data_IF_471528849999
#
_entry.id   IF_471528849999
#
_cell.length_a   1.000
_cell.length_b   1.000
_cell.length_c   1.000
_cell.angle_alpha   90.00
_cell.angle_beta   90.00
_cell.angle_gamma   90.00
#
_symmetry.space_group_name_H-M   'P 1'
#
loop_
_entity.id
_entity.type
_entity.pdbx_description
1 polymer ?
#
# COMPACT_ATOMS: atom_id res chain seq x y z
N UNK A 1 16.27 -5.56 -8.78
CA UNK A 1 16.90 -6.95 -8.09
C UNK A 1 16.10 -7.86 -6.69
N UNK A 2 16.20 -7.12 -5.69
CA UNK A 2 15.28 -7.79 -4.44
C UNK A 2 13.89 -7.46 -4.65
N UNK A 3 13.55 -6.52 -5.18
CA UNK A 3 11.94 -5.84 -6.09
C UNK A 3 11.26 -7.28 -6.49
N UNK A 4 12.15 -7.76 -7.34
CA UNK A 4 12.13 -8.79 -8.49
C UNK A 4 11.70 -10.19 -7.79
N UNK A 5 12.22 -10.19 -6.80
CA UNK A 5 12.11 -11.74 -6.08
C UNK A 5 10.71 -11.13 -5.01
N UNK A 6 10.44 -10.82 -4.85
CA UNK A 6 8.91 -10.36 -3.82
C UNK A 6 7.96 -10.32 -4.88
N UNK A 7 7.99 -10.43 -6.41
CA UNK A 7 6.60 -9.96 -7.28
C UNK A 7 6.23 -11.71 -6.88
N UNK A 8 6.97 -12.68 -7.13
CA UNK A 8 6.69 -13.85 -7.52
C UNK A 8 5.42 -14.79 -6.58
N UNK A 9 5.09 -14.01 -5.20
CA UNK A 9 4.67 -14.67 -4.09
C UNK A 9 3.24 -14.78 -4.27
N UNK A 10 2.70 -13.39 -5.25
CA UNK A 10 1.07 -13.49 -5.25
C UNK A 10 -0.39 -14.06 -5.72
N UNK A 11 -0.32 -15.16 -6.26
CA UNK A 11 -0.85 -15.93 -7.02
C UNK A 11 -2.31 -16.73 -6.05
N UNK A 12 -1.53 -16.82 -5.15
CA UNK A 12 -2.91 -17.83 -4.22
C UNK A 12 -2.59 -17.16 -2.94
N UNK A 13 -4.05 -16.56 -2.20
CA UNK A 13 -4.94 -16.77 -1.16
C UNK A 13 -5.57 -15.41 -1.11
N UNK A 14 -7.13 -16.42 -1.28
CA UNK A 14 -8.26 -15.56 -0.31
C UNK A 14 -8.65 -15.77 0.74
N UNK A 15 -8.91 -14.39 1.33
CA UNK A 15 -9.86 -13.84 2.40
C UNK A 15 -9.94 -14.80 3.64
N UNK A 16 -9.52 -13.81 4.65
CA UNK A 16 -10.40 -13.66 5.75
C UNK A 16 -10.86 -12.68 6.41
N UNK A 17 -12.60 -12.90 6.57
CA UNK A 17 -13.20 -11.81 6.94
C UNK A 17 -13.19 -11.26 8.51
N UNK A 18 -12.76 -10.11 8.65
CA UNK A 18 -13.39 -9.26 9.84
C UNK A 18 -14.62 -8.77 9.61
N UNK A 19 -14.85 -8.46 10.57
CA UNK A 19 -16.49 -6.88 10.82
C UNK A 19 -16.17 -6.14 9.97
N UNK A 20 -15.62 -6.10 8.68
CA UNK A 20 -15.09 -5.18 7.93
C UNK A 20 -15.41 -3.93 7.03
N UNK A 21 -16.77 -4.25 7.10
CA UNK A 21 -17.68 -3.24 6.15
C UNK A 21 -17.47 -2.09 6.71
N UNK A 22 -18.25 -1.87 7.69
CA UNK A 22 -18.10 -0.01 7.92
C UNK A 22 -16.86 0.80 8.29
N UNK A 23 -15.53 -0.04 8.60
CA UNK A 23 -14.55 0.55 9.02
C UNK A 23 -14.37 0.63 7.34
N UNK A 24 -13.80 0.02 6.69
CA UNK A 24 -13.37 0.19 5.36
C UNK A 24 -14.69 1.05 4.38
N UNK A 25 -15.51 0.89 5.09
CA UNK A 25 -16.77 2.04 4.72
C UNK A 25 -16.29 3.55 4.58
N UNK A 26 -15.88 3.62 6.11
CA UNK A 26 -15.31 5.16 6.59
C UNK A 26 -13.92 5.36 5.78
N UNK A 27 -13.31 4.74 5.93
CA UNK A 27 -11.83 5.01 5.25
C UNK A 27 -12.63 5.43 4.00
N UNK A 28 -12.98 4.83 2.73
CA UNK A 28 -13.25 5.16 1.47
C UNK A 28 -14.31 6.46 1.34
N UNK A 29 -15.16 6.66 2.18
CA UNK A 29 -15.78 8.15 2.29
C UNK A 29 -14.48 8.97 2.33
N UNK A 30 -13.77 8.86 3.57
CA UNK A 30 -12.97 9.61 4.21
C UNK A 30 -11.83 10.12 2.69
N UNK A 31 -11.10 9.09 2.11
CA UNK A 31 -10.49 9.09 0.85
C UNK A 31 -10.97 9.91 -0.07
N UNK A 32 -11.88 9.62 -0.18
CA UNK A 32 -13.58 10.34 -0.87
C UNK A 32 -13.20 11.97 -0.95
N UNK A 33 -13.51 12.31 0.29
CA UNK A 33 -13.32 13.82 0.50
C UNK A 33 -11.77 14.29 0.45
N UNK A 34 -10.98 13.72 1.07
CA UNK A 34 -9.14 14.38 0.69
C UNK A 34 -9.18 14.24 -0.71
N UNK A 35 -9.27 12.99 -1.19
CA UNK A 35 -9.53 13.28 -3.02
C UNK A 35 -10.08 14.42 -3.84
N UNK A 36 -11.34 14.40 -3.49
CA UNK A 36 -12.51 15.58 -3.79
C UNK A 36 -11.58 17.00 -3.78
N UNK A 37 -10.97 17.53 -2.92
CA UNK A 37 -10.42 18.79 -2.21
C UNK A 37 -9.01 18.88 -2.95
N UNK A 38 -8.19 17.65 -3.45
CA UNK A 38 -7.10 17.14 -4.12
C UNK A 38 -7.22 18.27 -5.75
N UNK A 39 -6.47 19.35 -5.83
CA UNK A 39 -6.61 19.92 -7.02
C UNK A 39 -5.73 19.19 -8.36
N UNK A 40 -5.50 17.98 -8.45
CA UNK A 40 -4.48 17.73 -9.48
C UNK A 40 -4.75 18.26 -10.74
N UNK A 41 -3.19 18.11 -11.57
CA UNK A 41 -3.50 18.63 -12.73
C UNK A 41 -3.62 17.29 -13.52
N UNK A 42 -3.53 16.22 -12.90
CA UNK A 42 -3.45 15.36 -14.11
C UNK A 42 -4.27 13.78 -12.88
N UNK A 43 -3.17 13.57 -12.10
CA UNK A 43 -3.94 12.41 -11.06
C UNK A 43 -3.41 12.69 -9.88
N UNK A 44 -4.33 11.61 -9.02
CA UNK A 44 -4.25 11.60 -7.65
C UNK A 44 -4.38 10.80 -6.67
N UNK A 45 -3.43 9.82 -6.35
CA UNK A 45 -3.32 9.02 -5.02
C UNK A 45 -3.13 8.67 -4.11
N UNK A 46 -4.17 8.17 -2.97
CA UNK A 46 -4.09 7.96 -1.82
C UNK A 46 -3.33 6.57 -1.15
N UNK A 47 -2.31 6.65 -0.63
CA UNK A 47 -1.95 4.75 -0.27
C UNK A 47 -2.16 4.70 1.39
N UNK A 48 -3.09 4.03 1.98
CA UNK A 48 -3.78 4.29 3.07
C UNK A 48 -2.99 2.55 3.32
N UNK A 49 -2.39 2.80 4.53
CA UNK A 49 -1.97 1.32 5.43
C UNK A 49 -3.28 1.04 6.41
N UNK A 50 -3.59 -0.08 6.23
CA UNK A 50 -4.62 -0.65 7.52
C UNK A 50 -4.10 -1.53 8.47
N UNK A 51 -2.91 -1.95 8.14
CA UNK A 51 -2.09 -2.25 9.41
C UNK A 51 -1.97 -4.06 9.07
N UNK A 52 -2.44 -4.68 9.39
CA UNK A 52 -2.98 -6.33 9.13
C UNK A 52 -3.53 -6.47 8.28
N UNK A 53 -4.34 -5.43 7.83
CA UNK A 53 -5.15 -6.05 6.26
C UNK A 53 -5.07 -5.35 5.38
N UNK A 54 -3.87 -4.83 5.34
CA UNK A 54 -2.60 -4.43 4.13
C UNK A 54 -3.05 -3.19 3.98
N UNK A 55 -3.21 -2.75 2.50
CA UNK A 55 -2.90 -1.51 1.78
C UNK A 55 -4.37 -1.20 0.97
N UNK A 56 -4.87 -0.09 1.28
CA UNK A 56 -5.93 0.53 0.27
C UNK A 56 -5.38 1.74 -0.57
N UNK A 57 -5.35 1.36 -1.66
CA UNK A 57 -5.11 2.44 -2.81
C UNK A 57 -6.63 3.40 -2.92
N UNK A 58 -6.72 4.25 -3.12
CA UNK A 58 -8.12 5.30 -3.54
C UNK A 58 -7.18 6.43 -4.53
N UNK A 59 -7.49 5.61 -5.95
CA UNK A 59 -7.19 6.55 -7.38
C UNK A 59 -7.91 7.31 -7.54
N UNK A 60 -7.59 9.18 -8.06
CA UNK A 60 -8.38 9.93 -8.79
C UNK A 60 -7.82 10.25 -9.96
N UNK A 61 -8.38 9.35 -11.69
CA UNK A 61 -7.36 9.41 -12.56
C UNK A 61 -8.27 10.72 -13.40
N UNK A 62 -7.40 11.03 -14.49
CA UNK A 62 -7.91 12.21 -15.22
C UNK A 62 -9.04 11.78 -15.51
N UNK A 63 -9.74 12.58 -16.00
CA UNK A 63 -10.62 13.15 -16.94
C UNK A 63 -10.43 12.89 -18.46
N UNK A 64 -10.77 12.56 -19.14
CA UNK A 64 -11.17 12.25 -20.42
C UNK A 64 -11.94 13.29 -20.85
N UNK A 65 -11.73 14.17 -21.45
CA UNK A 65 -12.13 15.76 -21.84
C UNK A 65 -13.78 15.35 -22.66
N UNK A 66 -14.10 14.03 -22.85
CA UNK A 66 -14.95 13.52 -24.13
C UNK A 66 -16.18 12.93 -24.00
N UNK A 67 -16.54 13.25 -22.49
CA UNK A 67 -18.13 12.90 -22.34
C UNK A 67 -18.85 13.46 -21.24
N UNK A 68 -20.46 14.09 -21.52
CA UNK A 68 -20.68 14.95 -21.24
C UNK A 68 -21.26 14.65 -19.37
N UNK A 69 -20.83 13.80 -18.57
CA UNK A 69 -21.45 13.77 -17.08
C UNK A 69 -20.49 13.69 -16.74
N UNK A 70 -20.09 14.76 -15.96
CA UNK A 70 -19.32 15.23 -14.29
C UNK A 70 -19.15 14.57 -13.36
N UNK A 71 -18.31 13.42 -13.16
CA UNK A 71 -17.60 13.08 -12.03
C UNK A 71 -16.51 12.32 -12.17
N UNK A 72 -14.99 12.94 -11.69
CA UNK A 72 -13.98 12.02 -11.69
C UNK A 72 -14.04 10.63 -10.90
N UNK A 73 -14.02 9.33 -11.67
CA UNK A 73 -14.09 8.36 -10.67
C UNK A 73 -13.11 8.30 -9.32
N UNK A 74 -13.18 7.99 -8.67
CA UNK A 74 -12.81 7.75 -7.87
C UNK A 74 -12.37 6.12 -7.82
N UNK A 75 -11.39 5.37 -8.14
CA UNK A 75 -11.65 3.99 -8.00
C UNK A 75 -10.76 3.52 -6.87
N UNK A 76 -11.20 2.12 -6.20
CA UNK A 76 -10.04 1.61 -5.44
C UNK A 76 -9.73 0.21 -5.45
N UNK A 77 -8.34 0.33 -4.46
CA UNK A 77 -7.85 -1.43 -4.83
C UNK A 77 -7.27 -1.70 -3.50
N UNK A 78 -7.56 -2.80 -3.07
CA UNK A 78 -7.33 -3.50 -1.79
C UNK A 78 -6.07 -4.33 -2.03
N UNK A 79 -4.97 -4.10 -1.45
CA UNK A 79 -3.89 -5.29 -1.42
C UNK A 79 -3.81 -5.65 0.18
N UNK A 80 -3.94 -6.83 0.40
CA UNK A 80 -4.30 -7.72 1.99
C UNK A 80 -2.99 -7.79 1.99
N UNK A 81 -2.32 -8.26 3.54
CA UNK A 81 -1.43 -8.53 3.69
C UNK A 81 -1.18 -10.07 3.54
N UNK A 82 -0.22 -10.60 2.63
CA UNK A 82 0.05 -12.25 2.57
C UNK A 82 0.61 -12.25 3.54
N UNK A 83 1.18 -11.77 5.02
CA UNK A 83 1.32 -12.66 5.67
C UNK A 83 1.28 -12.20 7.13
N UNK A 84 1.01 -13.29 8.17
CA UNK A 84 0.28 -13.20 9.08
C UNK A 84 1.90 -13.43 9.86
N UNK A 85 2.12 -12.00 10.62
CA UNK A 85 3.40 -11.74 11.28
C UNK A 85 3.29 -12.75 12.52
N UNK A 86 4.22 -13.61 12.42
CA UNK A 86 4.20 -14.86 13.87
C UNK A 86 4.57 -13.85 15.02
N UNK A 87 3.71 -13.68 15.93
CA UNK A 87 3.72 -12.88 17.34
C UNK A 87 4.50 -13.55 17.99
N UNK A 88 5.09 -14.61 17.72
CA UNK A 88 5.89 -15.60 18.78
C UNK A 88 7.17 -15.29 18.72
N UNK A 89 7.63 -14.30 17.74
CA UNK A 89 9.59 -14.20 17.11
C UNK A 89 9.89 -12.66 17.43
N UNK A 90 8.89 -12.00 18.93
CA UNK A 90 9.21 -10.63 19.11
C UNK A 90 9.21 -9.43 17.60
N UNK A 91 8.15 -9.17 17.89
CA UNK A 91 7.39 -8.06 16.89
C UNK A 91 7.84 -6.77 17.01
N UNK A 92 8.51 -6.18 16.16
CA UNK A 92 8.66 -4.14 16.41
C UNK A 92 7.92 -3.79 15.37
N UNK A 93 6.40 -3.01 15.56
CA UNK A 93 5.61 -2.53 14.40
C UNK A 93 6.49 -1.01 14.13
N UNK A 94 7.25 -1.07 15.30
CA UNK A 94 7.98 0.94 14.98
C UNK A 94 8.97 0.68 13.74
N UNK A 95 8.57 1.87 12.55
CA UNK A 95 8.88 2.12 11.51
C UNK A 95 8.38 1.29 10.58
N UNK A 96 7.71 0.82 10.69
CA UNK A 96 6.64 -0.11 9.30
C UNK A 96 6.33 0.68 8.91
N UNK A 97 5.47 1.90 8.34
CA UNK A 97 5.04 2.46 8.10
C UNK A 97 5.91 3.40 7.22
N UNK A 98 7.01 3.54 7.89
CA UNK A 98 8.40 4.84 7.42
C UNK A 98 8.94 3.90 6.38
N UNK A 99 9.27 2.49 6.30
CA UNK A 99 10.04 1.40 5.81
C UNK A 99 8.91 1.59 4.14
N UNK A 100 7.99 1.12 4.25
CA UNK A 100 6.66 0.93 3.43
C UNK A 100 6.68 1.85 2.81
N UNK A 101 6.81 3.61 2.90
CA UNK A 101 6.89 4.71 2.61
C UNK A 101 8.49 4.64 1.46
N UNK A 102 9.00 4.07 2.16
CA UNK A 102 10.67 4.50 1.89
C UNK A 102 10.80 3.68 0.49
N UNK A 103 10.60 2.57 0.89
CA UNK A 103 10.82 1.42 -0.06
C UNK A 103 9.45 1.72 -1.61
N UNK A 104 8.34 1.98 -1.42
CA UNK A 104 7.28 2.69 -1.94
C UNK A 104 7.81 3.29 -3.05
N UNK A 105 9.21 4.49 -2.56
CA UNK A 105 9.02 6.10 -3.20
C UNK A 105 10.23 5.21 -3.74
N UNK A 106 11.25 4.30 -3.20
CA UNK A 106 12.03 3.52 -4.12
C UNK A 106 11.94 3.14 -5.27
N UNK A 107 11.00 1.93 -4.99
CA UNK A 107 10.28 1.30 -6.18
C UNK A 107 9.54 2.24 -7.11
N UNK A 108 8.45 2.54 -7.02
CA UNK A 108 8.32 3.67 -8.27
C UNK A 108 9.13 4.50 -8.56
N UNK A 109 9.20 5.41 -7.95
CA UNK A 109 10.33 6.57 -8.40
C UNK A 109 11.46 6.91 -9.01
N UNK A 110 12.11 5.84 -8.10
CA UNK A 110 13.21 5.63 -8.64
C UNK A 110 14.02 4.83 -9.63
N UNK A 111 13.09 3.45 -9.24
CA UNK A 111 13.21 1.73 -10.09
C UNK A 111 12.03 2.02 -11.06
N UNK A 112 11.15 2.96 -11.44
CA UNK A 112 10.15 2.70 -12.34
C UNK A 112 9.15 1.51 -12.25
N UNK A 113 9.25 1.01 -11.17
CA UNK A 113 7.91 0.14 -11.14
C UNK A 113 6.63 0.46 -11.14
N UNK A 114 5.69 -0.17 -11.59
CA UNK A 114 4.45 0.07 -11.60
C UNK A 114 3.78 0.85 -10.29
N UNK A 115 3.05 1.70 -10.06
CA UNK A 115 2.38 1.90 -8.78
C UNK A 115 1.99 0.64 -7.79
N UNK A 116 1.03 -0.29 -8.48
CA UNK A 116 0.61 -1.74 -8.00
C UNK A 116 1.59 -2.83 -7.08
N UNK A 117 3.08 -2.57 -8.17
CA UNK A 117 3.82 -3.12 -7.63
C UNK A 117 4.65 -2.70 -6.51
N UNK A 118 4.92 -1.78 -6.89
CA UNK A 118 5.48 -0.23 -5.37
C UNK A 118 4.72 -0.51 -4.59
N UNK A 119 3.95 -0.47 -4.31
CA UNK A 119 2.77 -0.92 -3.38
C UNK A 119 2.80 -2.17 -2.55
N UNK A 120 3.62 -3.52 -3.61
CA UNK A 120 3.70 -5.14 -3.02
C UNK A 120 5.07 -4.79 -2.40
N UNK A 121 5.79 -4.28 -3.20
CA UNK A 121 7.53 -4.35 -2.79
C UNK A 121 7.56 -3.02 -1.21
N UNK A 122 6.84 -1.84 -0.79
CA UNK A 122 6.50 -1.46 0.27
C UNK A 122 5.95 -2.57 1.25
N UNK A 123 4.62 -3.23 1.50
CA UNK A 123 4.16 -3.93 2.21
C UNK A 123 5.17 -4.75 2.50
N UNK A 124 5.72 -5.81 1.88
CA UNK A 124 6.83 -6.69 1.77
C UNK A 124 8.12 -6.27 3.04
N UNK A 125 8.51 -4.64 2.25
CA UNK A 125 9.74 -4.15 3.29
C UNK A 125 8.85 -4.22 4.84
N UNK A 126 8.30 -3.56 5.26
CA UNK A 126 7.27 -3.42 6.34
C UNK A 126 7.42 -5.02 6.64
N UNK A 127 6.79 -5.67 6.09
CA UNK A 127 6.96 -6.91 7.36
C UNK A 127 8.29 -7.09 7.54
N UNK A 128 9.07 -7.04 6.60
CA UNK A 128 10.62 -7.71 7.16
C UNK A 128 11.28 -6.50 8.24
N UNK A 129 11.10 -5.74 8.54
CA UNK A 129 10.81 -4.02 9.02
C UNK A 129 10.42 -4.72 10.63
N UNK A 130 9.38 -5.30 10.66
CA UNK A 130 8.34 -5.74 12.00
C UNK A 130 8.65 -7.30 12.72
N UNK A 131 9.35 -8.10 11.42
CA UNK A 131 9.93 -9.28 11.60
C UNK A 131 11.55 -8.89 12.21
N UNK A 132 11.57 -7.43 12.48
CA UNK A 132 13.85 -6.92 12.71
C UNK A 132 12.90 -6.30 14.58
N UNK A 133 13.14 -7.18 15.35
CA UNK A 133 13.24 -7.04 16.73
C UNK A 133 13.71 -5.47 17.50
N UNK A 134 15.23 -5.64 16.61
CA UNK A 134 16.29 -5.34 17.33
C UNK A 134 16.14 -3.76 16.95
N UNK A 135 15.64 -3.22 15.85
CA UNK A 135 15.01 -1.76 15.49
C UNK A 135 14.10 -1.42 14.79
N UNK A 136 13.72 -0.53 13.87
CA UNK A 136 12.73 0.35 13.53
C UNK A 136 12.99 0.18 12.03
N UNK A 137 14.04 -0.15 11.55
CA UNK A 137 14.51 -1.00 9.84
C UNK A 137 15.22 -1.74 10.12
N UNK A 138 14.71 -2.63 9.45
CA UNK A 138 15.77 -4.08 9.08
C UNK A 138 17.17 -3.78 7.86
N UNK A 139 18.05 -3.89 8.70
CA UNK A 139 19.71 -3.97 8.07
C UNK A 139 19.46 -4.12 6.70
N UNK A 140 18.71 -5.91 6.88
CA UNK A 140 18.38 -6.77 5.16
C UNK A 140 18.27 -5.69 4.19
N UNK A 141 17.74 -4.31 4.82
CA UNK A 141 16.85 -3.56 3.52
C UNK A 141 17.72 -2.76 2.27
N UNK A 142 18.41 -2.72 3.49
CA UNK A 142 20.20 -1.34 2.84
C UNK A 142 21.22 -2.75 2.39
N UNK A 143 21.13 -3.65 2.30
CA UNK A 143 22.21 -4.96 1.80
C UNK A 143 22.43 -4.58 0.41
N UNK A 144 21.82 -4.02 -0.23
CA UNK A 144 21.61 -4.64 -1.34
C UNK A 144 21.63 -3.23 -3.03
#
# INVERSE_FOLDING_TARGET
>A
AWADALITKYDDCAASAINSTDEESKIRNAAKVVLHRMRPHTEAHLIITMGANGVLLASREKMNTDTTFNKSAITFAHFPSSRNVDSELGVNYTGAGDTLAGAFVNAHFINGHSLKNAIKIGMDAAVVSIEFPDGAISPVLGTV
#
